data_IF_357055688941
#
_entry.id   IF_357055688941
#
_cell.length_a   1.000
_cell.length_b   1.000
_cell.length_c   1.000
_cell.angle_alpha   90.00
_cell.angle_beta   90.00
_cell.angle_gamma   90.00
#
_symmetry.space_group_name_H-M   'P 1'
#
loop_
_entity.id
_entity.type
_entity.pdbx_description
1 polymer ?
#
# COMPACT_ATOMS: atom_id res chain seq x y z
N UNK A 1 -11.73 -20.07 2.64
CA UNK A 1 -12.86 -18.81 3.26
C UNK A 1 -13.16 -19.36 4.34
N UNK A 2 -13.38 -20.51 5.29
CA UNK A 2 -13.47 -21.01 6.79
C UNK A 2 -12.59 -19.99 7.72
N UNK A 3 -11.37 -19.93 6.95
CA UNK A 3 -10.83 -18.76 8.07
C UNK A 3 -10.70 -17.16 7.84
N UNK A 4 -11.70 -17.20 6.88
CA UNK A 4 -11.70 -15.60 6.72
C UNK A 4 -13.24 -15.40 7.30
N UNK A 5 -14.19 -15.92 7.34
CA UNK A 5 -14.73 -16.16 7.81
C UNK A 5 -15.14 -15.72 9.49
N UNK A 6 -14.18 -16.70 10.15
CA UNK A 6 -14.04 -16.69 11.35
C UNK A 6 -13.07 -15.55 12.18
N UNK A 7 -12.39 -14.52 11.10
CA UNK A 7 -11.22 -13.31 11.31
C UNK A 7 -12.74 -12.12 11.23
N UNK A 8 -13.34 -12.31 10.46
CA UNK A 8 -14.51 -10.97 10.58
C UNK A 8 -15.30 -10.99 11.71
N UNK A 9 -15.51 -9.72 11.77
CA UNK A 9 -16.15 -9.29 12.99
C UNK A 9 -17.67 -8.72 12.84
N UNK A 10 -18.60 -9.30 13.76
CA UNK A 10 -19.78 -8.78 13.29
C UNK A 10 -20.03 -7.36 12.69
N UNK A 11 -21.07 -7.56 11.99
CA UNK A 11 -21.06 -6.20 10.96
C UNK A 11 -19.83 -5.69 9.65
N UNK A 12 -18.74 -6.83 9.71
CA UNK A 12 -17.74 -6.94 9.21
C UNK A 12 -18.27 -7.20 7.29
N UNK A 13 -17.41 -6.58 6.58
CA UNK A 13 -17.18 -6.75 5.31
C UNK A 13 -16.26 -8.32 4.50
N UNK A 14 -16.61 -9.11 3.64
CA UNK A 14 -15.59 -9.71 2.70
C UNK A 14 -16.40 -9.71 1.18
N UNK A 15 -15.24 -9.27 0.22
CA UNK A 15 -15.31 -9.29 -1.03
C UNK A 15 -14.78 -10.55 -1.14
N UNK A 16 -15.85 -11.60 -2.02
CA UNK A 16 -15.16 -12.77 -2.69
C UNK A 16 -14.97 -12.66 -3.68
N UNK A 17 -13.92 -12.75 -5.00
CA UNK A 17 -13.92 -12.85 -6.41
C UNK A 17 -12.91 -14.13 -6.65
N UNK A 18 -13.38 -13.83 -8.19
CA UNK A 18 -12.71 -14.91 -9.21
C UNK A 18 -12.34 -14.46 -10.66
N UNK A 19 -11.40 -14.99 -11.06
CA UNK A 19 -11.43 -14.75 -12.61
C UNK A 19 -11.93 -15.98 -13.20
N UNK A 20 -12.38 -16.82 -12.65
CA UNK A 20 -13.30 -17.82 -13.64
C UNK A 20 -14.13 -17.67 -13.96
N UNK A 21 -14.76 -18.48 -15.05
CA UNK A 21 -16.01 -18.37 -15.30
C UNK A 21 -17.00 -19.89 -14.53
N UNK A 22 -16.38 -20.83 -14.03
CA UNK A 22 -16.85 -22.11 -13.65
C UNK A 22 -17.79 -21.83 -12.70
N UNK A 23 -19.09 -22.39 -12.79
CA UNK A 23 -20.17 -21.87 -11.53
C UNK A 23 -19.97 -22.71 -10.55
N UNK A 24 -19.38 -23.49 -10.13
CA UNK A 24 -18.91 -24.50 -9.19
C UNK A 24 -17.58 -23.79 -7.85
N UNK A 25 -17.05 -22.81 -8.74
CA UNK A 25 -15.94 -21.72 -7.90
C UNK A 25 -16.90 -20.51 -8.04
N UNK A 26 -18.05 -20.24 -8.40
CA UNK A 26 -18.36 -19.08 -8.77
C UNK A 26 -19.49 -19.01 -7.24
N UNK A 27 -20.70 -19.42 -8.09
CA UNK A 27 -22.38 -19.44 -6.92
C UNK A 27 -22.21 -20.80 -6.59
N UNK A 28 -21.59 -22.00 -7.17
CA UNK A 28 -21.29 -22.98 -6.02
C UNK A 28 -20.45 -22.21 -4.43
N UNK A 29 -19.52 -21.47 -4.92
CA UNK A 29 -18.81 -21.53 -3.38
C UNK A 29 -19.57 -20.22 -2.39
N UNK A 30 -20.15 -19.60 -2.94
CA UNK A 30 -21.52 -18.46 -2.66
C UNK A 30 -22.00 -19.54 -1.58
N UNK A 31 -22.93 -20.11 -2.63
CA UNK A 31 -24.20 -21.26 -1.85
C UNK A 31 -23.18 -22.31 -0.74
N UNK A 32 -22.15 -22.42 -1.08
CA UNK A 32 -21.37 -23.43 0.54
C UNK A 32 -20.88 -22.40 1.67
N UNK A 33 -21.21 -21.18 1.43
CA UNK A 33 -20.30 -20.12 2.36
C UNK A 33 -21.69 -19.86 3.10
N UNK A 34 -22.86 -19.64 2.54
CA UNK A 34 -24.42 -19.15 2.99
C UNK A 34 -24.69 -20.59 3.63
N UNK A 35 -24.56 -21.82 3.24
CA UNK A 35 -24.96 -23.14 4.12
C UNK A 35 -24.39 -23.28 5.41
N UNK A 36 -23.38 -23.04 5.17
CA UNK A 36 -21.97 -23.37 6.24
C UNK A 36 -21.86 -22.22 7.38
N UNK A 37 -22.13 -21.13 6.71
CA UNK A 37 -22.16 -19.81 7.92
C UNK A 37 -23.70 -18.66 7.83
N UNK A 38 -24.30 -19.30 8.50
CA UNK A 38 -25.74 -18.62 8.79
C UNK A 38 -25.45 -17.53 9.32
N UNK A 39 -24.44 -16.82 9.57
CA UNK A 39 -23.96 -15.56 10.17
C UNK A 39 -23.82 -14.47 8.69
N UNK A 40 -23.54 -15.55 7.82
CA UNK A 40 -23.08 -13.83 6.94
C UNK A 40 -24.45 -14.10 5.99
N UNK A 41 -24.59 -13.26 5.15
CA UNK A 41 -25.48 -12.40 4.48
C UNK A 41 -25.01 -11.92 2.60
N UNK A 42 -25.61 -11.96 1.64
CA UNK A 42 -25.10 -11.23 0.53
C UNK A 42 -25.57 -9.92 0.81
N UNK A 43 -24.63 -8.91 0.18
CA UNK A 43 -24.92 -7.08 0.10
C UNK A 43 -24.95 -7.37 -1.70
N UNK A 44 -26.18 -6.70 -1.67
CA UNK A 44 -26.22 -6.16 -3.13
C UNK A 44 -25.07 -5.07 -3.35
N UNK A 45 -24.30 -5.36 -4.52
CA UNK A 45 -23.40 -4.36 -5.01
C UNK A 45 -24.27 -3.26 -6.19
N UNK A 46 -23.55 -2.10 -6.12
CA UNK A 46 -24.29 -0.98 -7.07
C UNK A 46 -23.55 -1.48 -8.36
N UNK A 47 -24.56 -1.84 -9.49
CA UNK A 47 -24.83 -2.61 -10.56
C UNK A 47 -23.56 -0.79 -11.33
N UNK A 48 -22.54 -1.17 -12.55
CA UNK A 48 -22.16 -0.87 -13.77
C UNK A 48 -22.48 -1.37 -14.74
N UNK A 49 -22.57 -0.18 -15.83
CA UNK A 49 -22.68 -1.35 -17.00
C UNK A 49 -22.25 -1.93 -17.46
N UNK A 50 -22.57 -2.93 -18.31
CA UNK A 50 -21.66 -4.83 -18.49
C UNK A 50 -22.17 -5.24 -17.65
N UNK A 51 -22.21 -4.94 -16.19
CA UNK A 51 -22.77 -6.21 -14.69
C UNK A 51 -23.74 -6.72 -15.00
N UNK A 52 -23.64 -7.86 -14.63
CA UNK A 52 -24.72 -9.22 -15.25
C UNK A 52 -24.91 -9.67 -13.53
N UNK A 53 -25.90 -10.21 -13.20
CA UNK A 53 -25.97 -10.78 -11.77
C UNK A 53 -25.55 -12.40 -12.01
N UNK A 54 -25.22 -13.01 -10.92
CA UNK A 54 -25.68 -14.15 -10.61
C UNK A 54 -26.62 -14.61 -10.65
N UNK A 55 -26.81 -15.94 -11.20
CA UNK A 55 -27.45 -17.07 -11.38
C UNK A 55 -27.38 -18.12 -10.43
N UNK A 56 -28.79 -17.97 -9.78
CA UNK A 56 -29.38 -19.12 -8.50
C UNK A 56 -29.16 -20.63 -9.20
N UNK A 57 -29.45 -20.54 -10.91
CA UNK A 57 -29.61 -22.47 -10.65
C UNK A 57 -28.04 -22.99 -10.61
N UNK A 58 -26.95 -22.05 -11.21
CA UNK A 58 -25.41 -22.42 -11.14
C UNK A 58 -25.31 -22.22 -9.35
N UNK A 59 -25.61 -22.05 -8.34
CA UNK A 59 -25.65 -22.46 -7.20
C UNK A 59 -26.75 -23.38 -6.79
N UNK A 60 -27.11 -23.18 -5.18
CA UNK A 60 -28.01 -23.98 -4.88
C UNK A 60 -29.59 -23.82 -4.99
N UNK A 61 -29.99 -22.64 -5.86
CA UNK A 61 -31.27 -22.57 -6.16
C UNK A 61 -31.28 -20.92 -5.32
N UNK A 62 -30.87 -20.88 -3.97
CA UNK A 62 -31.39 -19.23 -2.97
C UNK A 62 -31.14 -17.82 -4.08
N UNK A 63 -32.03 -17.45 -3.93
CA UNK A 63 -32.64 -16.33 -4.80
C UNK A 63 -31.43 -15.15 -4.34
N UNK A 64 -30.99 -15.19 -3.28
CA UNK A 64 -30.21 -14.08 -2.83
C UNK A 64 -28.99 -13.99 -3.67
N UNK A 65 -28.42 -14.96 -4.17
CA UNK A 65 -27.39 -15.67 -5.23
C UNK A 65 -27.52 -14.40 -6.30
N UNK A 66 -28.54 -13.33 -7.00
CA UNK A 66 -28.81 -12.65 -7.88
C UNK A 66 -27.89 -11.63 -7.01
N UNK A 67 -27.48 -11.43 -5.96
CA UNK A 67 -26.49 -10.47 -5.61
C UNK A 67 -25.49 -10.32 -5.58
N UNK A 68 -24.72 -11.53 -6.36
CA UNK A 68 -23.38 -11.40 -6.86
C UNK A 68 -23.17 -10.71 -8.26
N UNK A 69 -22.13 -10.85 -8.85
CA UNK A 69 -21.93 -9.56 -10.23
C UNK A 69 -21.13 -11.15 -10.82
N UNK A 70 -21.19 -11.09 -11.98
CA UNK A 70 -20.71 -11.34 -13.19
C UNK A 70 -20.25 -10.45 -14.29
N UNK A 71 -19.13 -10.46 -14.32
CA UNK A 71 -18.87 -9.31 -15.43
C UNK A 71 -18.01 -10.45 -16.56
N UNK A 72 -18.34 -10.08 -17.46
CA UNK A 72 -18.26 -11.10 -18.73
C UNK A 72 -17.75 -10.46 -19.54
N UNK A 73 -16.34 -10.56 -20.61
CA UNK A 73 -15.67 -9.77 -21.48
C UNK A 73 -16.39 -9.64 -22.69
N UNK A 74 -17.45 -10.22 -23.31
CA UNK A 74 -18.36 -9.79 -24.31
C UNK A 74 -19.27 -8.44 -24.02
N UNK A 75 -19.08 -8.25 -22.53
CA UNK A 75 -20.36 -7.25 -22.03
C UNK A 75 -19.13 -5.98 -22.02
N UNK A 76 -17.84 -6.13 -21.27
CA UNK A 76 -17.22 -5.08 -20.76
C UNK A 76 -15.94 -5.44 -21.26
N UNK A 77 -14.89 -3.90 -21.64
CA UNK A 77 -13.41 -4.83 -21.82
C UNK A 77 -12.73 -4.79 -20.63
N UNK A 78 -12.45 -6.19 -20.78
CA UNK A 78 -11.59 -6.55 -19.37
C UNK A 78 -11.29 -8.26 -19.38
N UNK A 79 -11.27 -8.78 -18.94
CA UNK A 79 -10.83 -10.55 -18.47
C UNK A 79 -11.89 -11.29 -18.02
N UNK A 80 -12.50 -10.43 -17.75
CA UNK A 80 -13.73 -11.41 -16.70
C UNK A 80 -14.01 -11.47 -15.05
N UNK A 81 -15.03 -11.16 -14.42
CA UNK A 81 -14.58 -11.74 -12.77
C UNK A 81 -15.81 -11.71 -12.59
N UNK A 82 -16.15 -12.36 -11.18
CA UNK A 82 -16.99 -13.11 -10.35
C UNK A 82 -16.85 -12.05 -9.38
N UNK A 83 -17.73 -11.58 -8.64
CA UNK A 83 -17.75 -10.72 -7.33
C UNK A 83 -19.10 -11.02 -6.36
N UNK A 84 -18.72 -11.00 -4.95
CA UNK A 84 -19.90 -11.40 -3.86
C UNK A 84 -19.20 -10.63 -2.84
N UNK A 85 -20.11 -9.91 -2.68
CA UNK A 85 -20.10 -8.76 -1.32
C UNK A 85 -20.66 -9.85 -0.13
N UNK A 86 -20.35 -9.83 0.99
CA UNK A 86 -20.76 -10.57 1.73
C UNK A 86 -20.36 -9.21 3.19
N UNK A 87 -21.71 -9.87 3.97
CA UNK A 87 -21.53 -8.98 5.56
C UNK A 87 -21.64 -10.34 6.68
N UNK A 88 -20.85 -9.67 7.70
CA UNK A 88 -21.04 -11.11 8.81
C UNK A 88 -22.28 -10.01 9.77
N UNK A 89 -23.17 -11.05 9.53
CA UNK A 89 -24.47 -10.25 10.86
C UNK A 89 -24.23 -9.72 12.17
N UNK A 90 -24.78 -8.87 12.66
CA UNK A 90 -24.47 -8.17 14.60
C UNK A 90 -24.26 -6.94 14.18
N UNK A 91 -24.13 -6.08 15.18
CA UNK A 91 -23.78 -5.05 15.31
C UNK A 91 -22.25 -5.06 14.56
N UNK A 92 -21.89 -3.48 13.57
CA UNK A 92 -20.85 -3.31 14.22
C UNK A 92 -20.43 -2.51 15.28
N UNK A 93 -19.22 -3.38 15.84
CA UNK A 93 -18.41 -3.20 17.49
C UNK A 93 -17.25 -1.55 16.61
N UNK A 94 -17.58 -0.50 17.01
CA UNK A 94 -16.67 0.31 16.55
C UNK A 94 -15.35 -0.09 16.51
N UNK A 95 -14.80 0.45 16.00
CA UNK A 95 -13.13 -0.05 16.43
C UNK A 95 -12.71 1.48 17.38
N UNK A 96 -12.33 1.34 18.96
CA UNK A 96 -12.34 1.93 19.51
C UNK A 96 -10.90 2.23 19.40
N UNK A 97 -10.33 2.87 18.80
CA UNK A 97 -8.99 2.98 18.71
C UNK A 97 -8.97 3.77 20.52
N UNK A 98 -8.75 2.93 21.39
CA UNK A 98 -8.11 2.82 22.62
C UNK A 98 -6.77 3.91 22.68
N UNK A 99 -6.68 4.76 22.33
CA UNK A 99 -5.04 5.36 22.68
C UNK A 99 -5.21 5.90 24.44
N UNK A 100 -4.95 4.44 24.77
CA UNK A 100 -4.57 4.18 26.65
C UNK A 100 -3.28 4.67 26.47
N UNK A 101 -3.69 6.07 27.71
CA UNK A 101 -1.76 6.43 28.02
C UNK A 101 -1.20 5.41 28.58
N UNK A 102 0.33 5.06 27.53
CA UNK A 102 1.23 3.78 27.89
C UNK A 102 1.54 4.48 29.59
N UNK A 103 0.91 4.55 30.65
CA UNK A 103 1.38 4.18 32.16
C UNK A 103 2.67 3.78 32.18
N UNK A 104 3.55 3.99 32.65
CA UNK A 104 5.15 4.01 32.30
C UNK A 104 5.06 3.08 34.09
N UNK A 105 4.86 1.90 34.41
CA UNK A 105 4.90 1.15 35.14
C UNK A 105 6.16 0.44 35.05
N UNK A 106 6.85 1.26 36.35
CA UNK A 106 8.52 1.13 36.60
C UNK A 106 8.44 -0.30 37.22
N UNK A 107 8.69 -1.70 36.30
CA UNK A 107 9.13 -2.93 36.95
C UNK A 107 10.68 -3.05 36.69
N UNK A 108 11.15 -2.98 38.38
CA UNK A 108 12.39 -3.59 38.84
C UNK A 108 13.08 -4.78 37.31
N UNK A 109 13.98 -5.25 36.78
CA UNK A 109 14.57 -6.16 36.21
C UNK A 109 14.27 -7.28 37.01
N UNK A 110 14.31 -8.08 36.40
CA UNK A 110 14.36 -9.76 36.76
C UNK A 110 14.58 -9.74 35.43
N UNK A 111 15.92 -10.84 34.97
CA UNK A 111 16.22 -11.52 34.32
C UNK A 111 15.55 -12.10 33.58
N UNK A 112 15.02 -12.20 31.93
CA UNK A 112 14.36 -13.07 31.30
C UNK A 112 15.03 -12.75 30.31
N UNK A 113 15.36 -14.04 29.57
CA UNK A 113 16.19 -14.47 28.43
C UNK A 113 15.29 -14.02 27.39
N UNK A 114 16.22 -12.76 26.60
CA UNK A 114 15.51 -11.77 25.09
C UNK A 114 15.10 -13.16 24.38
N UNK A 115 13.45 -12.92 24.31
CA UNK A 115 12.73 -13.46 23.16
C UNK A 115 12.70 -12.50 22.10
N UNK A 116 13.37 -13.15 21.14
CA UNK A 116 13.53 -12.36 19.79
C UNK A 116 12.38 -11.58 19.22
N UNK A 117 11.39 -10.70 19.45
CA UNK A 117 10.59 -9.55 19.18
C UNK A 117 10.80 -8.43 19.76
N UNK A 118 11.96 -7.97 18.83
CA UNK A 118 12.43 -6.94 18.97
C UNK A 118 11.65 -5.62 18.36
N UNK A 119 11.08 -5.04 18.84
CA UNK A 119 10.61 -3.25 18.25
C UNK A 119 12.24 -2.82 17.45
N UNK A 120 12.14 -2.81 16.22
CA UNK A 120 13.06 -2.19 15.16
C UNK A 120 13.76 -1.07 15.65
N UNK A 121 15.11 -1.03 16.49
CA UNK A 121 15.34 0.33 17.41
C UNK A 121 15.05 2.07 16.06
N UNK A 122 14.63 2.65 16.72
CA UNK A 122 14.44 4.45 15.77
C UNK A 122 15.96 4.62 15.65
N UNK A 123 15.76 5.31 14.71
CA UNK A 123 16.71 6.38 14.47
C UNK A 123 17.77 6.84 15.04
N UNK A 124 19.42 6.89 14.85
CA UNK A 124 20.16 7.42 16.00
C UNK A 124 20.60 8.75 15.62
N UNK A 125 20.53 9.60 16.86
CA UNK A 125 21.20 11.14 16.45
C UNK A 125 21.28 11.49 15.57
N UNK A 126 22.35 10.76 14.64
CA UNK A 126 22.92 11.35 13.59
C UNK A 126 21.98 10.71 12.35
N UNK A 127 21.48 9.59 12.34
CA UNK A 127 20.53 9.25 11.39
C UNK A 127 19.26 10.10 11.24
N UNK A 128 18.71 10.58 12.28
CA UNK A 128 17.49 11.95 12.32
C UNK A 128 17.70 12.97 12.12
N UNK A 129 19.24 13.04 11.99
CA UNK A 129 19.53 15.03 11.58
C UNK A 129 19.38 14.20 9.57
N UNK A 130 20.40 13.47 9.21
CA UNK A 130 19.75 13.08 7.94
C UNK A 130 19.04 12.91 7.16
N UNK A 131 17.68 12.24 8.19
CA UNK A 131 16.33 11.80 7.54
C UNK A 131 15.84 13.28 7.80
N UNK A 132 15.63 13.87 8.64
CA UNK A 132 15.02 15.61 8.74
C UNK A 132 15.30 15.74 7.84
N UNK A 133 16.85 15.97 7.44
CA UNK A 133 17.59 16.77 6.41
C UNK A 133 17.11 16.42 5.05
N UNK A 134 16.20 15.76 4.62
CA UNK A 134 15.30 15.23 3.69
C UNK A 134 14.33 15.03 3.56
N UNK A 135 13.65 14.79 4.43
CA UNK A 135 12.14 14.77 5.02
C UNK A 135 11.44 16.04 4.89
N UNK A 136 12.30 17.17 5.22
CA UNK A 136 11.98 18.80 5.93
C UNK A 136 11.76 19.16 3.94
N UNK A 137 12.10 18.33 2.93
CA UNK A 137 11.28 18.90 1.58
C UNK A 137 9.84 18.58 1.35
N UNK A 138 9.18 17.31 2.44
CA UNK A 138 8.02 17.14 1.80
C UNK A 138 6.89 18.43 2.05
N UNK A 139 6.01 18.29 1.58
CA UNK A 139 5.39 19.54 2.18
C UNK A 139 4.62 18.81 3.36
N UNK A 140 4.51 18.04 3.54
CA UNK A 140 3.92 17.01 4.84
C UNK A 140 5.38 16.40 5.29
N UNK A 141 6.02 16.61 6.60
CA UNK A 141 6.58 15.96 6.56
C UNK A 141 6.36 14.85 7.40
N UNK A 142 7.14 13.11 7.35
CA UNK A 142 6.84 12.29 8.01
C UNK A 142 7.62 12.83 9.52
N UNK A 143 7.07 12.39 10.61
CA UNK A 143 7.88 12.54 12.02
C UNK A 143 9.11 11.59 11.33
N UNK A 144 10.28 12.10 12.28
CA UNK A 144 11.22 10.83 12.52
C UNK A 144 11.23 9.79 13.35
N UNK A 145 10.59 10.41 14.62
CA UNK A 145 10.13 9.26 15.18
C UNK A 145 9.30 8.30 15.17
N UNK A 146 8.73 8.11 13.54
CA UNK A 146 7.61 7.38 13.40
C UNK A 146 8.61 6.19 12.39
N UNK A 147 9.64 6.99 12.13
CA UNK A 147 10.54 5.77 11.36
C UNK A 147 11.18 4.40 11.83
N UNK A 148 11.11 3.31 11.34
CA UNK A 148 12.25 2.48 11.71
C UNK A 148 13.12 2.30 10.95
N UNK A 149 14.67 1.89 11.81
CA UNK A 149 15.86 1.76 10.52
C UNK A 149 15.79 0.06 11.45
N UNK A 150 16.44 -0.63 10.34
CA UNK A 150 16.89 -2.09 9.95
C UNK A 150 17.56 -2.39 9.31
N UNK A 151 19.11 -2.88 9.81
CA UNK A 151 20.06 -2.89 8.86
C UNK A 151 20.68 -1.66 7.63
N UNK A 152 20.25 -0.23 8.21
CA UNK A 152 20.23 1.08 7.08
C UNK A 152 18.63 1.13 6.83
N UNK A 153 18.41 0.58 6.29
CA UNK A 153 17.18 0.96 5.68
C UNK A 153 15.98 0.96 6.69
N UNK A 154 15.07 2.54 6.02
CA UNK A 154 14.30 2.96 6.54
C UNK A 154 12.71 3.01 6.32
N UNK A 155 12.14 2.45 7.21
CA UNK A 155 10.78 2.22 6.98
C UNK A 155 9.67 3.36 7.74
N UNK A 156 8.40 3.91 6.82
CA UNK A 156 7.58 4.12 8.11
C UNK A 156 6.19 2.96 7.97
N UNK A 157 6.34 2.71 9.31
CA UNK A 157 5.58 1.34 9.20
C UNK A 157 4.27 2.18 10.02
N UNK A 158 2.97 1.64 9.79
CA UNK A 158 1.06 1.83 10.61
C UNK A 158 1.93 0.95 12.24
N UNK A 159 0.93 1.80 13.15
CA UNK A 159 1.34 1.38 14.24
C UNK A 159 0.24 -0.14 14.14
N UNK A 160 0.73 -0.93 14.81
CA UNK A 160 0.29 -2.45 14.69
C UNK A 160 -0.82 -1.97 16.11
N UNK A 161 -1.89 -3.05 16.08
CA UNK A 161 -2.58 -2.92 17.26
C UNK A 161 -1.61 -3.90 18.14
N UNK A 162 -2.73 -4.25 19.26
CA UNK A 162 -1.94 -5.12 19.93
C UNK A 162 -2.62 -6.72 19.95
N UNK A 163 -1.71 -7.76 20.07
CA UNK A 163 -2.45 -9.11 19.26
C UNK A 163 -1.51 -9.64 18.62
N UNK A 164 -0.87 -8.63 17.33
CA UNK A 164 -0.61 -9.01 16.15
C UNK A 164 0.97 -9.56 16.45
N UNK A 165 1.39 -9.41 17.51
CA UNK A 165 3.24 -9.17 17.56
C UNK A 165 3.67 -10.59 17.54
N UNK A 166 2.81 -11.68 17.62
CA UNK A 166 3.22 -13.05 17.51
C UNK A 166 3.35 -13.35 15.81
N UNK A 167 2.86 -12.42 14.75
CA UNK A 167 2.50 -12.67 13.20
C UNK A 167 4.22 -12.48 12.43
N UNK A 168 4.27 -13.72 11.56
CA UNK A 168 5.47 -13.18 11.02
C UNK A 168 5.46 -12.47 9.36
N UNK A 169 5.72 -11.11 9.79
CA UNK A 169 5.77 -10.00 8.64
C UNK A 169 6.91 -10.17 7.67
N UNK A 170 6.41 -10.36 6.82
CA UNK A 170 6.81 -10.67 5.23
C UNK A 170 7.27 -8.93 5.27
N UNK A 171 6.25 -8.47 4.98
CA UNK A 171 6.44 -6.98 4.38
C UNK A 171 5.24 -5.73 5.42
N UNK A 172 6.12 -4.93 6.68
CA UNK A 172 5.53 -4.17 7.09
C UNK A 172 5.60 -2.94 6.88
N UNK A 173 4.78 -1.80 6.68
CA UNK A 173 4.91 -0.21 5.88
C UNK A 173 5.64 0.32 4.90
N UNK A 174 6.14 1.38 4.67
CA UNK A 174 6.56 1.67 3.21
C UNK A 174 8.24 1.24 3.73
N UNK A 175 8.87 1.47 2.18
CA UNK A 175 10.32 1.40 2.48
C UNK A 175 10.61 2.90 1.87
N UNK A 176 11.18 3.29 2.61
CA UNK A 176 11.64 4.92 2.61
C UNK A 176 12.70 5.41 1.67
N UNK A 177 13.84 4.23 2.04
CA UNK A 177 14.78 4.45 1.50
C UNK A 177 16.12 3.85 2.10
N UNK A 178 17.40 4.45 2.08
CA UNK A 178 18.73 3.72 3.03
C UNK A 178 19.42 4.76 3.25
N UNK A 179 19.81 4.44 4.87
CA UNK A 179 21.00 5.19 5.01
C UNK A 179 22.17 5.16 4.47
N UNK A 180 22.68 5.46 3.93
CA UNK A 180 24.11 5.92 3.83
C UNK A 180 25.44 6.05 5.50
N UNK A 181 26.56 6.22 5.27
CA UNK A 181 27.49 6.91 6.26
C UNK A 181 26.73 8.38 6.79
N UNK A 182 26.90 8.86 5.40
CA UNK A 182 26.56 10.64 5.63
C UNK A 182 25.41 11.16 4.72
N UNK A 183 24.25 10.16 4.06
CA UNK A 183 23.28 10.40 3.34
C UNK A 183 22.21 9.67 3.13
N UNK A 184 20.99 10.24 2.81
CA UNK A 184 19.80 9.03 2.62
C UNK A 184 19.50 9.35 1.18
N UNK A 185 19.44 7.57 0.57
CA UNK A 185 19.61 7.24 -0.91
C UNK A 185 17.94 7.01 -0.79
N UNK A 186 16.76 7.66 -1.57
CA UNK A 186 15.75 7.53 -1.12
C UNK A 186 15.37 6.16 -2.31
N UNK A 187 14.05 5.61 -1.85
CA UNK A 187 13.36 4.16 -2.92
C UNK A 187 12.71 4.72 -3.52
N UNK A 188 12.59 3.76 -4.67
CA UNK A 188 11.30 3.27 -5.76
C UNK A 188 10.41 3.65 -5.29
N UNK A 189 9.78 2.26 -4.46
CA UNK A 189 8.48 2.50 -3.58
C UNK A 189 8.32 3.86 -2.99
N UNK A 190 8.86 4.91 -2.05
CA UNK A 190 8.67 6.18 -1.88
C UNK A 190 8.58 7.16 -2.75
N UNK A 191 9.34 6.77 -4.30
CA UNK A 191 9.05 7.91 -5.43
C UNK A 191 7.56 7.81 -6.00
N UNK A 192 7.45 6.87 -6.02
CA UNK A 192 5.39 6.34 -6.62
C UNK A 192 4.50 6.59 -5.47
N UNK A 193 4.93 7.06 -4.44
CA UNK A 193 3.64 7.49 -3.42
C UNK A 193 3.89 8.87 -3.03
N UNK A 194 4.61 9.49 -4.07
CA UNK A 194 4.11 10.92 -3.86
C UNK A 194 3.97 11.64 -5.36
N UNK A 195 3.34 12.58 -4.81
CA UNK A 195 2.71 13.75 -6.52
C UNK A 195 3.72 14.85 -6.43
N UNK A 196 3.98 15.84 -7.46
CA UNK A 196 4.41 16.86 -7.35
C UNK A 196 4.23 17.70 -6.30
N UNK A 197 3.04 18.14 -5.68
CA UNK A 197 2.49 18.79 -4.91
C UNK A 197 3.14 18.33 -3.44
N UNK A 198 3.80 17.26 -3.16
CA UNK A 198 4.19 16.45 -1.93
C UNK A 198 5.47 16.43 -1.71
N UNK A 199 6.39 16.89 -2.75
CA UNK A 199 7.87 17.08 -2.55
C UNK A 199 8.34 18.25 -2.83
N UNK A 200 8.74 18.87 -2.45
CA UNK A 200 9.08 20.43 -2.76
C UNK A 200 10.11 20.32 -4.14
N UNK A 201 11.36 19.70 -4.24
CA UNK A 201 12.05 19.73 -4.89
C UNK A 201 12.04 18.47 -6.12
N UNK A 202 10.94 18.82 -7.24
CA UNK A 202 10.83 17.73 -8.00
C UNK A 202 10.90 18.53 -9.44
N UNK A 203 10.82 17.28 -10.30
CA UNK A 203 11.09 17.74 -11.84
C UNK A 203 9.61 17.35 -12.11
N UNK A 204 8.67 17.73 -13.31
CA UNK A 204 7.69 17.42 -13.67
C UNK A 204 7.82 17.27 -15.14
N UNK A 205 7.20 16.60 -15.82
CA UNK A 205 7.50 15.90 -16.85
C UNK A 205 6.43 15.81 -17.91
N UNK A 206 6.17 16.03 -19.15
CA UNK A 206 4.82 15.26 -19.42
C UNK A 206 4.92 14.01 -20.09
N UNK A 207 4.05 13.85 -20.20
CA UNK A 207 3.95 12.09 -20.91
C UNK A 207 4.28 11.76 -22.62
N UNK A 208 4.46 12.80 -22.95
CA UNK A 208 4.71 13.15 -24.55
C UNK A 208 6.31 13.48 -24.50
N UNK A 209 6.51 14.37 -23.50
CA UNK A 209 8.36 14.66 -23.33
C UNK A 209 9.29 13.83 -23.42
N UNK A 210 9.87 13.75 -25.05
CA UNK A 210 11.25 13.19 -24.99
C UNK A 210 12.10 12.57 -23.55
N UNK A 211 12.13 13.63 -22.84
CA UNK A 211 13.09 13.22 -21.30
C UNK A 211 12.40 12.40 -20.43
N UNK A 212 11.14 11.90 -20.58
CA UNK A 212 10.23 10.91 -20.19
C UNK A 212 10.64 9.39 -20.45
N UNK A 213 10.78 9.58 -21.85
CA UNK A 213 11.05 8.34 -22.21
C UNK A 213 12.75 8.05 -21.97
N UNK A 214 13.52 8.79 -22.35
CA UNK A 214 15.24 9.00 -22.11
C UNK A 214 15.12 8.38 -20.41
N UNK A 215 14.55 8.91 -19.48
CA UNK A 215 14.16 8.89 -17.92
C UNK A 215 14.04 7.25 -17.66
N UNK A 216 12.72 6.58 -18.57
CA UNK A 216 12.54 5.25 -18.83
C UNK A 216 13.58 4.11 -19.01
N UNK A 217 14.45 4.76 -20.03
CA UNK A 217 15.35 3.91 -20.72
C UNK A 217 16.58 3.95 -19.21
N UNK A 218 16.62 4.87 -18.30
CA UNK A 218 18.10 5.05 -17.51
C UNK A 218 19.08 5.60 -18.03
N UNK A 219 18.67 6.87 -18.94
CA UNK A 219 19.33 8.02 -19.17
C UNK A 219 19.66 8.80 -18.42
N UNK A 220 20.48 9.84 -18.64
CA UNK A 220 20.68 11.15 -18.26
C UNK A 220 19.68 11.96 -18.84
N UNK A 221 19.27 13.21 -18.32
CA UNK A 221 18.04 14.34 -18.28
C UNK A 221 18.63 15.38 -18.46
N UNK A 222 18.87 16.94 -19.61
CA UNK A 222 18.92 17.83 -19.08
C UNK A 222 17.69 18.50 -18.81
N UNK A 223 18.49 19.26 -17.39
CA UNK A 223 17.26 20.12 -16.68
C UNK A 223 17.98 21.92 -16.79
N UNK A 224 16.74 23.06 -17.38
CA UNK A 224 16.64 23.62 -17.72
C UNK A 224 16.74 24.53 -16.27
N UNK A 225 17.12 25.87 -16.50
CA UNK A 225 17.25 26.85 -14.89
C UNK A 225 16.03 27.20 -14.73
N UNK A 226 15.03 26.99 -13.77
CA UNK A 226 14.17 27.12 -13.36
C UNK A 226 13.35 25.94 -13.31
N UNK A 227 13.61 25.19 -14.00
CA UNK A 227 12.64 23.57 -13.91
C UNK A 227 13.06 22.86 -12.85
N UNK A 228 13.43 23.05 -11.51
CA UNK A 228 13.26 22.70 -10.16
C UNK A 228 14.02 23.68 -9.32
N UNK A 229 13.45 23.08 -8.19
CA UNK A 229 13.33 24.63 -7.18
C UNK A 229 14.73 24.38 -6.38
N UNK A 230 15.80 23.69 -6.53
CA UNK A 230 16.88 23.53 -6.13
C UNK A 230 17.75 22.85 -7.36
N UNK A 231 18.90 23.59 -7.30
CA UNK A 231 20.05 23.58 -8.51
C UNK A 231 20.69 22.12 -8.44
N UNK A 232 20.63 21.74 -6.99
CA UNK A 232 21.48 20.28 -6.99
C UNK A 232 20.76 19.33 -6.11
N UNK A 233 21.17 18.31 -5.71
CA UNK A 233 20.90 17.30 -5.40
C UNK A 233 19.65 16.12 -5.79
N UNK A 234 18.72 15.46 -4.57
CA UNK A 234 17.59 14.87 -5.36
C UNK A 234 16.84 15.75 -5.57
N UNK A 235 16.14 14.88 -6.70
CA UNK A 235 14.90 15.68 -7.21
C UNK A 235 13.69 14.47 -7.73
N UNK A 236 12.60 14.27 -7.09
CA UNK A 236 11.50 13.34 -7.64
C UNK A 236 11.14 13.74 -8.99
N UNK A 237 11.30 12.91 -10.06
CA UNK A 237 11.18 13.04 -11.19
C UNK A 237 9.44 12.50 -11.25
N UNK A 238 8.76 13.45 -11.87
CA UNK A 238 7.25 13.37 -12.10
C UNK A 238 6.86 13.04 -13.37
N UNK A 239 5.63 12.22 -13.81
CA UNK A 239 5.34 12.78 -15.42
C UNK A 239 3.60 12.79 -14.94
N UNK A 240 3.30 14.13 -15.54
CA UNK A 240 1.63 15.02 -14.91
C UNK A 240 1.58 15.03 -14.24
N UNK A 241 2.10 15.21 -13.00
CA UNK A 241 2.43 15.75 -11.67
C UNK A 241 2.29 13.93 -10.78
N UNK A 242 2.37 13.21 -11.26
CA UNK A 242 2.89 11.56 -10.78
C UNK A 242 4.28 11.51 -10.60
N UNK A 243 4.65 10.53 -8.96
CA UNK A 243 6.04 10.07 -9.11
C UNK A 243 6.43 8.92 -10.07
N UNK A 244 7.54 9.48 -10.73
CA UNK A 244 8.01 8.19 -11.40
C UNK A 244 9.14 7.31 -11.11
N UNK A 245 9.53 8.50 -10.14
CA UNK A 245 11.17 7.90 -9.70
C UNK A 245 12.22 9.21 -9.23
N UNK A 246 13.43 8.78 -9.04
CA UNK A 246 14.25 9.70 -8.32
C UNK A 246 15.08 9.42 -9.50
N UNK A 247 15.97 11.18 -9.08
CA UNK A 247 17.21 11.18 -10.19
C UNK A 247 17.79 12.46 -9.12
N UNK A 248 19.06 12.64 -9.39
CA UNK A 248 20.32 13.40 -8.53
C UNK A 248 20.79 14.39 -9.58
N UNK A 249 20.34 15.29 -9.44
CA UNK A 249 20.33 17.15 -10.36
C UNK A 249 22.25 16.97 -9.92
N UNK A 250 23.15 17.31 -11.17
CA UNK A 250 24.17 18.11 -10.49
C UNK A 250 24.68 18.26 -12.15
N UNK A 251 24.91 20.20 -11.87
CA UNK A 251 25.40 20.93 -12.56
C UNK A 251 25.04 20.98 -13.81
N UNK A 252 23.16 20.99 -13.95
CA UNK A 252 22.10 20.69 -15.14
C UNK A 252 21.74 19.75 -15.33
N UNK A 253 22.59 18.23 -15.25
CA UNK A 253 22.33 17.23 -15.30
C UNK A 253 21.18 16.63 -14.44
N UNK A 254 20.41 15.38 -14.94
CA UNK A 254 19.99 14.73 -13.78
C UNK A 254 20.18 13.42 -14.02
N UNK A 255 21.52 12.90 -13.04
CA UNK A 255 21.60 11.36 -12.93
C UNK A 255 20.71 10.83 -12.89
N UNK A 256 20.27 9.75 -13.95
CA UNK A 256 18.91 8.70 -14.03
C UNK A 256 19.24 8.10 -11.89
N UNK A 257 17.90 7.57 -11.46
CA UNK A 257 17.94 6.89 -10.06
C UNK A 257 16.90 5.67 -10.58
N UNK A 258 16.09 5.20 -11.56
CA UNK A 258 15.22 4.34 -11.77
C UNK A 258 15.76 3.02 -11.80
N UNK A 259 15.06 2.51 -11.21
CA UNK A 259 15.70 0.63 -11.19
C UNK A 259 16.51 0.04 -12.28
N UNK A 260 16.92 -0.25 -12.43
CA UNK A 260 17.56 -0.85 -13.70
C UNK A 260 16.56 -2.33 -14.66
N UNK A 261 16.26 -2.89 -13.31
CA UNK A 261 15.25 -3.97 -13.62
C UNK A 261 14.02 -3.27 -13.98
N UNK A 262 13.59 -2.05 -14.05
CA UNK A 262 12.35 -1.65 -14.56
C UNK A 262 12.68 -1.07 -15.93
N UNK A 263 13.55 -0.97 -16.21
CA UNK A 263 14.10 -0.06 -17.23
C UNK A 263 13.60 -0.46 -18.85
N UNK A 264 12.82 0.16 -19.75
CA UNK A 264 12.78 -0.18 -21.26
C UNK A 264 13.98 -0.52 -22.02
#
# INVERSE_FOLDING_TARGET
LFRSVKMLRPGGLMMYSTCTFAPQEDEGTVSFLLENFPEMELIEMEGYEGFSKGNPVWGNGDPEIEKTVRIWPHKMNGEGHYLALFRKKGEAIPYETEEKPIEKKNKKQKNRKKDRGTEAPGPSKAEKQILSDFLSRMTAPIPVEELEVRAGKVYHSPSLPDGVRNLHFLRNGLYLGELKKDRFEPSQPFAVTLSADKFKDYMNLKADDERTEKYLHGETISVEPGETASPSGWKLVCVDGFGLGWGKLVNGTLKNKYPVGWRK
#
